data_IF_217600382541
#
_entry.id   IF_217600382541
#
_cell.length_a   1.000
_cell.length_b   1.000
_cell.length_c   1.000
_cell.angle_alpha   90.00
_cell.angle_beta   90.00
_cell.angle_gamma   90.00
#
_symmetry.space_group_name_H-M   'P 1'
#
loop_
_entity.id
_entity.type
_entity.pdbx_description
1 polymer ?
#
# COMPACT_ATOMS: atom_id res chain seq x y z
N UNK A 1 41.69 31.28 9.15
CA UNK A 1 43.03 29.99 9.20
C UNK A 1 42.91 29.45 10.44
N UNK A 2 41.61 28.09 10.66
CA UNK A 2 41.62 27.53 11.96
C UNK A 2 41.13 26.34 11.35
N UNK A 3 42.11 25.62 12.11
CA UNK A 3 41.75 24.74 13.31
C UNK A 3 40.72 23.95 13.33
N UNK A 4 40.85 23.07 12.87
CA UNK A 4 41.34 21.19 13.54
C UNK A 4 40.65 21.36 14.81
N UNK A 5 39.44 20.60 14.95
CA UNK A 5 39.19 20.04 16.09
C UNK A 5 38.95 18.24 16.04
N UNK A 6 40.41 17.40 16.58
CA UNK A 6 40.54 15.82 16.42
C UNK A 6 40.51 15.91 18.04
N UNK A 7 39.65 14.71 18.30
CA UNK A 7 40.31 14.08 19.55
C UNK A 7 39.99 13.05 19.31
N UNK A 8 41.32 11.77 19.57
CA UNK A 8 41.15 10.43 19.58
C UNK A 8 40.33 9.57 20.43
N UNK A 9 39.84 8.48 20.40
CA UNK A 9 40.89 7.07 20.53
C UNK A 9 41.15 6.34 21.76
N UNK A 10 41.27 5.14 21.94
CA UNK A 10 40.84 3.79 21.02
C UNK A 10 40.41 2.72 21.81
N UNK A 11 40.77 1.56 20.95
CA UNK A 11 40.90 0.40 21.25
C UNK A 11 40.25 -0.67 19.95
N UNK A 12 41.02 -1.09 19.37
CA UNK A 12 42.12 -2.83 19.31
C UNK A 12 40.96 -4.08 19.93
N UNK A 13 40.68 -5.31 19.11
CA UNK A 13 41.75 -5.72 18.16
C UNK A 13 41.12 -6.51 17.79
N UNK A 14 41.15 -7.35 16.65
CA UNK A 14 42.76 -7.67 15.53
C UNK A 14 42.52 -8.04 14.38
N UNK A 15 43.28 -8.68 13.70
CA UNK A 15 43.71 -9.07 12.59
C UNK A 15 42.71 -10.40 12.24
N UNK A 16 42.17 -10.88 11.13
CA UNK A 16 42.99 -11.14 9.83
C UNK A 16 42.41 -11.25 8.45
N UNK A 17 43.31 -11.30 7.51
CA UNK A 17 43.06 -11.45 6.35
C UNK A 17 42.77 -12.84 5.89
N UNK A 18 42.02 -13.32 4.98
CA UNK A 18 42.55 -13.93 3.75
C UNK A 18 40.92 -14.42 2.50
N UNK A 19 41.24 -14.16 1.58
CA UNK A 19 40.34 -14.52 0.20
C UNK A 19 40.01 -16.08 0.13
N UNK A 20 38.67 -16.19 -0.07
CA UNK A 20 38.40 -17.15 -1.43
C UNK A 20 37.02 -17.12 -1.28
N UNK A 21 36.36 -16.69 -2.97
CA UNK A 21 35.64 -17.32 -3.52
C UNK A 21 35.79 -18.86 -3.14
N UNK A 22 34.25 -19.12 -3.16
CA UNK A 22 33.53 -20.59 -3.95
C UNK A 22 32.32 -19.97 -4.31
N UNK A 23 31.90 -20.57 -5.79
CA UNK A 23 30.84 -20.86 -6.77
C UNK A 23 29.79 -20.78 -5.45
N UNK A 24 28.14 -20.91 -6.26
CA UNK A 24 26.82 -21.72 -5.62
C UNK A 24 27.10 -23.21 -5.47
N UNK A 25 26.33 -23.64 -3.95
CA UNK A 25 24.96 -24.52 -4.95
C UNK A 25 24.06 -24.36 -3.89
N UNK A 26 22.85 -24.20 -3.64
CA UNK A 26 21.78 -25.24 -3.10
C UNK A 26 21.61 -25.98 -2.56
N UNK A 27 21.40 -25.19 -1.21
CA UNK A 27 20.40 -26.14 0.12
C UNK A 27 19.91 -25.15 1.04
N UNK A 28 18.20 -25.04 0.73
CA UNK A 28 17.60 -24.32 2.25
C UNK A 28 16.20 -25.10 2.57
N UNK A 29 16.22 -26.81 2.61
CA UNK A 29 14.89 -26.92 3.54
C UNK A 29 14.64 -26.44 4.29
N UNK A 30 13.18 -26.04 4.48
CA UNK A 30 12.83 -26.28 5.49
C UNK A 30 13.08 -25.46 6.94
N UNK A 31 12.38 -24.45 7.43
CA UNK A 31 11.36 -24.11 8.48
C UNK A 31 10.81 -22.98 8.51
N UNK A 32 9.48 -22.34 8.02
CA UNK A 32 8.65 -21.71 9.47
C UNK A 32 7.43 -21.94 8.45
N UNK A 33 6.58 -23.13 8.73
CA UNK A 33 4.65 -22.74 8.43
C UNK A 33 3.91 -21.88 9.03
N UNK A 34 3.64 -20.99 8.55
CA UNK A 34 2.78 -19.66 9.31
C UNK A 34 2.51 -18.40 8.09
N UNK A 35 3.29 -18.07 7.20
CA UNK A 35 3.83 -17.16 6.52
C UNK A 35 2.59 -17.54 5.03
N UNK A 36 2.21 -18.95 4.26
CA UNK A 36 2.08 -19.31 3.82
C UNK A 36 0.43 -18.74 3.13
N UNK A 37 -0.72 -19.14 4.31
CA UNK A 37 -2.03 -18.43 3.88
C UNK A 37 -2.16 -16.61 4.30
N UNK A 38 -0.86 -15.95 5.34
CA UNK A 38 -1.33 -14.34 5.03
C UNK A 38 -0.29 -14.20 3.83
N UNK A 39 0.72 -14.61 3.09
CA UNK A 39 0.85 -14.19 2.43
C UNK A 39 0.29 -14.50 0.37
N UNK A 40 -0.61 -15.23 0.95
CA UNK A 40 -1.40 -15.82 -0.41
C UNK A 40 -2.47 -14.73 -0.36
N UNK A 41 -3.47 -14.09 0.80
CA UNK A 41 -4.27 -13.59 0.91
C UNK A 41 -4.01 -12.21 0.50
N UNK A 42 -2.86 -11.52 0.94
CA UNK A 42 -2.34 -10.48 0.78
C UNK A 42 -1.87 -10.29 -0.65
N UNK A 43 -1.45 -11.13 -1.45
CA UNK A 43 -1.26 -11.16 -2.70
C UNK A 43 -2.52 -10.75 -3.74
N UNK A 44 -3.62 -12.06 -3.32
CA UNK A 44 -5.36 -11.77 -3.71
C UNK A 44 -5.73 -10.58 -3.30
N UNK A 45 -5.47 -10.05 -2.65
CA UNK A 45 -5.94 -8.46 -1.84
C UNK A 45 -5.47 -7.37 -3.12
N UNK A 46 -4.15 -7.70 -3.81
CA UNK A 46 -3.38 -6.59 -4.63
C UNK A 46 -4.03 -6.81 -5.75
N UNK A 47 -3.91 -7.89 -5.89
CA UNK A 47 -5.02 -8.06 -7.36
C UNK A 47 -6.00 -7.73 -7.99
N UNK A 48 -7.20 -8.09 -6.59
CA UNK A 48 -8.50 -7.12 -6.46
C UNK A 48 -8.33 -5.89 -6.35
N UNK A 49 -7.46 -5.11 -5.48
CA UNK A 49 -7.16 -3.98 -5.48
C UNK A 49 -6.63 -2.93 -6.82
N UNK A 50 -5.81 -3.72 -7.95
CA UNK A 50 -5.56 -3.79 -8.93
C UNK A 50 -6.54 -3.64 -10.17
N UNK A 51 -7.89 -4.50 -9.53
CA UNK A 51 -8.78 -4.38 -10.64
C UNK A 51 -9.86 -3.35 -10.09
N UNK A 52 -9.81 -2.94 -9.00
CA UNK A 52 -10.90 -1.94 -8.82
C UNK A 52 -10.18 -0.63 -9.44
N UNK A 53 -8.72 -0.70 -9.42
CA UNK A 53 -8.74 0.65 -10.08
C UNK A 53 -8.79 0.36 -11.76
N UNK A 54 -8.33 -0.98 -12.45
CA UNK A 54 -8.22 -1.17 -13.79
C UNK A 54 -9.64 -0.77 -14.02
N UNK A 55 -10.78 -1.05 -13.18
CA UNK A 55 -12.17 -1.05 -13.74
C UNK A 55 -12.84 0.66 -13.57
N UNK A 56 -12.01 1.22 -12.60
CA UNK A 56 -12.60 2.45 -12.58
C UNK A 56 -12.10 3.28 -13.66
N UNK A 57 -10.85 3.22 -13.85
CA UNK A 57 -10.42 4.04 -15.57
C UNK A 57 -10.84 3.10 -16.63
N UNK A 58 -11.13 2.05 -16.66
CA UNK A 58 -12.15 1.41 -17.93
C UNK A 58 -13.57 1.34 -18.20
N UNK A 59 -13.80 2.04 -17.01
CA UNK A 59 -15.63 2.86 -17.47
C UNK A 59 -16.02 4.21 -17.48
N UNK A 60 -14.80 4.96 -17.17
CA UNK A 60 -14.50 6.87 -16.96
C UNK A 60 -13.42 6.98 -18.30
N UNK A 61 -12.90 6.27 -19.42
CA UNK A 61 -11.89 6.59 -20.37
C UNK A 61 -11.82 8.60 -20.42
N UNK A 62 -13.21 8.80 -20.59
CA UNK A 62 -13.66 10.40 -21.36
C UNK A 62 -12.87 11.43 -20.39
N UNK A 63 -13.44 10.79 -18.50
CA UNK A 63 -13.03 11.43 -17.52
C UNK A 63 -11.71 11.25 -16.61
N UNK A 64 -10.46 11.13 -17.47
CA UNK A 64 -9.43 11.01 -16.25
C UNK A 64 -8.84 11.85 -15.65
N UNK A 65 -9.36 12.94 -15.58
CA UNK A 65 -9.02 13.79 -14.74
C UNK A 65 -9.77 13.37 -13.20
N UNK A 66 -10.91 13.11 -13.10
CA UNK A 66 -11.59 12.51 -12.56
C UNK A 66 -11.14 11.12 -12.08
N UNK A 67 -10.75 10.70 -12.69
CA UNK A 67 -10.28 9.12 -12.43
C UNK A 67 -8.99 9.96 -11.04
N UNK A 68 -8.14 10.45 -11.79
CA UNK A 68 -6.76 10.57 -11.27
C UNK A 68 -7.42 11.37 -9.85
N UNK A 69 -8.34 12.16 -9.91
CA UNK A 69 -8.48 12.82 -8.91
C UNK A 69 -9.19 11.96 -7.55
N UNK A 70 -9.89 10.94 -7.73
CA UNK A 70 -10.21 9.30 -6.92
C UNK A 70 -9.05 8.91 -6.41
N UNK A 71 -8.13 8.68 -7.33
CA UNK A 71 -7.25 7.83 -6.64
C UNK A 71 -6.31 8.76 -5.96
N UNK A 72 -6.11 10.07 -6.30
CA UNK A 72 -5.74 10.99 -5.09
C UNK A 72 -6.57 10.86 -4.03
N UNK A 73 -7.54 11.16 -4.02
CA UNK A 73 -8.60 10.78 -2.79
C UNK A 73 -8.42 9.20 -2.01
N UNK A 74 -8.33 8.26 -2.75
CA UNK A 74 -8.02 7.09 -2.06
C UNK A 74 -6.63 6.97 -1.64
N UNK A 75 -5.63 7.81 -1.97
CA UNK A 75 -4.01 7.56 -1.63
C UNK A 75 -4.21 8.60 -0.54
N UNK A 76 -4.85 9.92 0.09
CA UNK A 76 -4.93 10.54 0.94
C UNK A 76 -5.11 9.60 2.10
N UNK A 77 -6.20 8.57 2.00
CA UNK A 77 -7.02 8.21 3.10
C UNK A 77 -6.08 6.43 3.56
N UNK A 78 -5.44 6.11 2.36
CA UNK A 78 -4.39 4.96 2.87
C UNK A 78 -3.18 5.52 3.68
N UNK A 79 -2.64 6.69 2.74
CA UNK A 79 -1.49 7.37 3.42
C UNK A 79 -1.87 7.89 4.86
N UNK A 80 -2.21 8.42 5.18
CA UNK A 80 -3.04 8.59 6.46
C UNK A 80 -2.86 7.76 7.22
N UNK A 81 -3.84 6.97 7.08
CA UNK A 81 -3.94 5.71 8.31
C UNK A 81 -2.63 5.04 8.30
N UNK A 82 -1.85 4.60 7.45
CA UNK A 82 -0.22 4.62 7.27
C UNK A 82 0.62 5.23 8.21
N UNK A 83 0.46 6.34 8.22
CA UNK A 83 1.66 7.16 8.62
C UNK A 83 0.58 7.04 10.20
N UNK A 84 -0.13 7.51 10.48
CA UNK A 84 -0.77 7.40 12.22
C UNK A 84 -1.79 6.32 12.10
N UNK A 85 -2.03 4.86 12.28
CA UNK A 85 -2.78 4.31 12.76
C UNK A 85 -3.66 4.40 13.72
N UNK A 86 -3.03 5.05 14.86
CA UNK A 86 -3.96 5.30 16.32
C UNK A 86 -4.91 6.21 16.41
N UNK A 87 -4.73 7.19 15.12
CA UNK A 87 -5.66 9.05 15.20
C UNK A 87 -7.13 8.23 14.51
N UNK A 88 -8.29 8.18 15.55
CA UNK A 88 -9.33 8.06 15.12
C UNK A 88 -10.31 8.49 13.43
N UNK A 89 -9.66 9.60 13.73
CA UNK A 89 -10.03 10.62 12.43
C UNK A 89 -9.48 10.02 10.98
N UNK A 90 -9.14 9.36 11.31
CA UNK A 90 -8.67 8.63 10.08
C UNK A 90 -8.92 7.09 9.48
N UNK A 91 -9.39 6.84 10.70
CA UNK A 91 -10.11 5.55 10.88
C UNK A 91 -11.91 5.40 10.59
N UNK A 92 -12.46 6.95 10.55
CA UNK A 92 -13.26 7.03 10.25
C UNK A 92 -13.90 8.15 8.85
N UNK A 93 -14.41 7.33 7.60
CA UNK A 93 -14.64 7.90 6.63
C UNK A 93 -16.44 8.51 6.31
N UNK A 94 -17.14 9.73 5.94
CA UNK A 94 -18.32 9.63 6.22
C UNK A 94 -18.50 9.80 4.72
N UNK A 95 -19.77 8.99 4.70
CA UNK A 95 -19.95 8.69 2.94
C UNK A 95 -20.76 9.91 2.06
N UNK A 96 -21.48 10.59 3.19
CA UNK A 96 -22.38 11.70 2.56
C UNK A 96 -20.93 13.02 2.78
N UNK A 97 -20.25 13.19 2.71
CA UNK A 97 -18.73 14.16 2.50
C UNK A 97 -19.23 14.24 1.15
N UNK A 98 -19.26 15.50 0.86
CA UNK A 98 -19.25 16.08 -0.65
C UNK A 98 -18.02 15.65 -1.62
N UNK A 99 -16.90 16.26 -0.66
CA UNK A 99 -15.52 15.75 -1.64
C UNK A 99 -15.38 14.20 -1.39
N UNK A 100 -15.70 13.35 -0.61
CA UNK A 100 -15.48 11.57 -0.86
C UNK A 100 -16.71 11.34 -1.63
N UNK A 101 -17.98 11.85 -1.53
CA UNK A 101 -18.79 11.41 -2.76
C UNK A 101 -18.98 11.38 -3.98
N UNK A 102 -18.44 12.63 -4.29
CA UNK A 102 -18.24 13.03 -5.86
C UNK A 102 -16.79 12.66 -6.49
N UNK A 103 -15.48 12.02 -5.52
CA UNK A 103 -14.62 11.52 -6.02
C UNK A 103 -14.31 10.07 -6.03
N UNK A 104 -15.05 9.42 -4.78
CA UNK A 104 -14.80 8.16 -4.60
C UNK A 104 -15.90 7.14 -4.56
N UNK A 105 -17.23 8.07 -3.83
CA UNK A 105 -18.36 7.40 -3.19
C UNK A 105 -19.44 7.29 -5.09
N UNK A 106 -18.65 8.07 -5.82
CA UNK A 106 -19.34 7.84 -7.64
C UNK A 106 -18.95 6.38 -7.88
N UNK A 107 -17.71 5.62 -7.48
CA UNK A 107 -16.96 4.65 -8.16
C UNK A 107 -17.32 3.77 -6.87
N UNK A 108 -18.15 2.51 -7.35
CA UNK A 108 -18.56 1.35 -6.49
C UNK A 108 -16.98 0.58 -6.02
N UNK A 109 -16.30 0.40 -7.24
CA UNK A 109 -14.96 0.15 -7.43
C UNK A 109 -14.02 0.90 -6.30
N UNK A 110 -14.18 2.17 -6.12
CA UNK A 110 -13.16 2.89 -5.28
C UNK A 110 -13.66 2.34 -3.61
N UNK A 111 -15.07 2.92 -3.25
CA UNK A 111 -15.66 2.01 -2.00
C UNK A 111 -15.17 0.56 -1.95
N UNK A 112 -15.05 -0.29 -2.73
CA UNK A 112 -14.65 -1.65 -2.71
C UNK A 112 -13.38 -1.59 -2.69
N UNK A 113 -12.51 -0.69 -2.99
CA UNK A 113 -11.08 -0.81 -2.56
C UNK A 113 -10.65 -0.49 -1.15
N UNK A 114 -11.76 0.42 -0.71
CA UNK A 114 -11.36 0.78 0.67
C UNK A 114 -11.90 -0.87 1.67
N UNK A 115 -12.42 -1.37 1.38
CA UNK A 115 -12.73 -2.41 1.74
C UNK A 115 -12.13 -3.70 1.76
N UNK A 116 -11.41 -3.84 0.77
CA UNK A 116 -10.23 -4.38 0.56
C UNK A 116 -9.01 -4.10 1.21
N UNK A 117 -9.05 -2.94 1.50
CA UNK A 117 -7.83 -2.23 2.68
C UNK A 117 -8.06 -2.59 3.81
N UNK A 118 -9.59 -2.92 4.46
CA UNK A 118 -10.31 -3.50 6.01
C UNK A 118 -10.98 -2.41 6.58
N UNK A 119 -11.65 -1.40 5.47
CA UNK A 119 -12.58 -0.56 5.84
C UNK A 119 -13.88 -1.42 5.90
N UNK A 120 -14.80 -1.06 6.60
CA UNK A 120 -16.15 -1.71 7.05
C UNK A 120 -17.29 -0.62 6.86
N UNK A 121 -18.23 -0.96 5.69
CA UNK A 121 -19.91 -0.30 6.03
C UNK A 121 -20.47 -0.32 7.20
N UNK A 122 -20.39 0.40 7.95
CA UNK A 122 -21.34 0.75 9.36
C UNK A 122 -22.68 1.90 9.15
N UNK A 123 -23.57 1.84 10.47
CA UNK A 123 -24.54 2.37 10.04
C UNK A 123 -25.30 2.58 9.09
N UNK A 124 -25.75 1.35 8.31
CA UNK A 124 -26.50 1.22 7.31
C UNK A 124 -25.78 2.00 5.96
N UNK A 125 -24.22 1.79 5.94
CA UNK A 125 -23.72 2.74 5.24
C UNK A 125 -23.49 4.01 4.68
N UNK A 126 -23.34 4.30 6.14
CA UNK A 126 -23.57 5.81 6.08
C UNK A 126 -22.18 5.91 6.17
N UNK A 127 -20.97 5.62 6.81
CA UNK A 127 -19.59 5.26 7.02
C UNK A 127 -18.95 4.41 6.83
N UNK A 128 -17.75 4.62 6.11
CA UNK A 128 -16.80 3.72 6.42
C UNK A 128 -15.79 3.87 7.44
N UNK A 129 -15.87 2.56 8.49
CA UNK A 129 -14.93 2.57 9.35
C UNK A 129 -14.02 1.67 9.46
N UNK A 130 -12.36 1.80 9.56
CA UNK A 130 -11.84 0.86 9.98
C UNK A 130 -11.59 0.16 11.29
N UNK A 131 -12.09 -0.81 11.86
CA UNK A 131 -11.41 -1.49 12.83
C UNK A 131 -10.18 -1.70 13.18
N UNK A 132 -9.90 -1.43 14.76
CA UNK A 132 -8.20 -1.51 15.37
C UNK A 132 -7.79 -3.08 15.01
N UNK A 133 -8.61 -4.15 14.61
CA UNK A 133 -8.09 -5.67 14.33
C UNK A 133 -7.97 -5.78 12.68
N UNK A 134 -8.98 -4.76 12.05
CA UNK A 134 -8.50 -5.17 10.50
C UNK A 134 -7.16 -3.88 9.66
N UNK A 135 -6.45 -3.47 10.98
CA UNK A 135 -5.69 -2.83 10.23
C UNK A 135 -4.16 -3.61 10.13
N UNK A 136 -3.62 -3.17 8.70
CA UNK A 136 -2.49 -4.20 8.45
C UNK A 136 -1.36 -3.23 7.64
N UNK A 137 -0.50 -3.18 8.14
CA UNK A 137 0.48 -2.20 7.32
C UNK A 137 1.03 -2.66 6.24
N UNK A 138 0.73 -4.59 5.93
CA UNK A 138 1.49 -4.65 4.47
C UNK A 138 -0.01 -4.03 3.64
N UNK A 139 -0.82 -4.36 4.27
CA UNK A 139 -2.38 -4.26 3.58
C UNK A 139 -2.19 -2.64 2.77
N UNK A 140 -1.58 -1.87 3.79
CA UNK A 140 -1.97 -0.21 3.71
C UNK A 140 -0.20 0.17 2.75
N UNK A 141 0.18 -0.15 2.96
CA UNK A 141 1.83 -0.10 2.20
C UNK A 141 1.97 -0.31 0.45
N UNK A 142 1.31 -1.62 0.89
CA UNK A 142 0.72 -2.02 -0.71
C UNK A 142 -0.38 -1.64 -1.41
N UNK A 143 -1.12 -0.97 -1.05
CA UNK A 143 -2.50 -0.18 -1.28
C UNK A 143 -1.97 1.22 -1.75
N UNK A 144 -1.49 1.74 -1.26
CA UNK A 144 -0.60 3.05 -1.16
C UNK A 144 0.54 3.12 -2.82
N UNK A 145 1.65 1.89 -2.17
CA UNK A 145 2.37 1.93 -3.72
C UNK A 145 1.55 1.21 -5.50
N UNK A 146 0.13 1.02 -5.06
CA UNK A 146 -0.63 0.46 -6.05
C UNK A 146 -1.60 1.82 -6.89
N UNK A 147 -1.67 2.66 -5.71
CA UNK A 147 -2.29 3.43 -5.93
C UNK A 147 -1.67 4.52 -6.59
N UNK A 148 -0.29 4.96 -6.11
CA UNK A 148 1.36 5.79 -6.58
C UNK A 148 1.63 5.47 -7.82
N UNK A 149 1.67 4.25 -8.27
CA UNK A 149 1.40 3.14 -9.89
C UNK A 149 0.25 3.82 -10.62
N UNK A 150 -0.81 3.97 -10.11
CA UNK A 150 -1.97 4.16 -10.62
C UNK A 150 -2.54 5.41 -11.11
N UNK A 151 -1.76 6.57 -10.18
CA UNK A 151 -1.69 8.13 -10.87
C UNK A 151 -0.40 8.51 -11.81
N UNK A 152 1.03 7.80 -11.45
CA UNK A 152 2.11 8.04 -12.35
C UNK A 152 1.92 7.08 -13.41
N UNK A 153 2.04 6.07 -13.48
CA UNK A 153 1.92 5.34 -14.92
C UNK A 153 0.30 5.87 -15.44
N UNK A 154 0.78 6.09 -16.98
CA UNK A 154 -0.31 6.21 -18.08
C UNK A 154 -0.60 4.39 -18.64
N UNK A 155 0.13 3.81 -18.43
CA UNK A 155 -0.37 2.35 -18.99
C UNK A 155 -0.48 1.15 -17.87
N UNK A 156 -0.51 1.58 -16.02
CA UNK A 156 -1.30 1.07 -14.88
C UNK A 156 -2.58 0.02 -15.26
N UNK A 157 -2.54 -0.64 -15.39
CA UNK A 157 -3.16 -2.05 -16.13
C UNK A 157 -3.52 -2.23 -17.78
N UNK A 158 -3.03 -1.99 -18.64
CA UNK A 158 -2.94 -1.62 -19.85
C UNK A 158 -2.27 -3.18 -20.09
N UNK A 159 -1.63 -3.70 -18.92
CA UNK A 159 -0.29 -4.56 -19.59
C UNK A 159 -0.79 -5.77 -18.77
N UNK A 160 -1.72 -6.04 -18.25
CA UNK A 160 -2.19 -7.70 -17.85
C UNK A 160 -2.67 -8.79 -18.75
N UNK A 161 -2.23 -9.59 -19.38
CA UNK A 161 -2.29 -10.45 -20.21
C UNK A 161 -3.94 -10.81 -19.89
N UNK A 162 -5.13 -10.78 -20.85
CA UNK A 162 -6.53 -11.22 -20.85
C UNK A 162 -6.04 -12.85 -20.90
N UNK A 163 -6.44 -13.51 -19.89
CA UNK A 163 -7.37 -15.09 -20.00
C UNK A 163 -8.59 -14.95 -19.92
#
# INVERSE_FOLDING_TARGET
AERRGRLGLPLQNNASLKTTTPTAQEKKETLTGMSTEVGVNLTTKVDLMRECLRSIRRYNKDDGMKVKRAFETLLIYVTNVARDPDEDKFRKIRMSNPAFKERVGIYEQGVKFLELCGFERVEGGKYLVLPRERYDMAVFKSAGNILQSAITNPFFGLLSPQE
#
